data_IF_118121087532
#
_entry.id   IF_118121087532
#
_cell.length_a   1.000
_cell.length_b   1.000
_cell.length_c   1.000
_cell.angle_alpha   90.00
_cell.angle_beta   90.00
_cell.angle_gamma   90.00
#
_symmetry.space_group_name_H-M   'P 1'
#
loop_
_entity.id
_entity.type
_entity.pdbx_description
1 polymer ?
#
# COMPACT_ATOMS: atom_id res chain seq x y z
N UNK A 1 -7.64 -5.02 5.14
CA UNK A 1 -6.88 -3.76 4.69
C UNK A 1 -6.81 -2.48 5.75
N UNK A 2 -5.65 -2.03 5.61
CA UNK A 2 -5.63 -0.58 6.76
C UNK A 2 -5.02 0.31 5.67
N UNK A 3 -4.78 1.88 6.39
CA UNK A 3 -4.42 3.26 5.54
C UNK A 3 -3.39 3.99 6.67
N UNK A 4 -2.42 4.17 6.60
CA UNK A 4 -1.66 4.60 7.58
C UNK A 4 -2.03 6.11 8.12
N UNK A 5 -1.86 6.58 8.90
CA UNK A 5 -2.59 7.47 9.88
C UNK A 5 -2.68 9.26 8.72
N UNK A 6 -1.59 9.10 8.03
CA UNK A 6 -0.90 10.10 7.23
C UNK A 6 -1.52 9.92 5.99
N UNK A 7 -1.71 8.91 5.66
CA UNK A 7 -2.97 8.55 4.17
C UNK A 7 -1.95 8.67 2.79
N UNK A 8 -0.60 8.06 3.62
CA UNK A 8 0.21 7.85 2.39
C UNK A 8 0.32 6.37 1.75
N UNK A 9 -0.03 5.19 2.31
CA UNK A 9 -0.02 4.23 2.42
C UNK A 9 -1.25 3.14 2.78
N UNK A 10 -1.78 2.41 2.10
CA UNK A 10 -2.15 1.25 2.11
C UNK A 10 -1.86 -0.13 2.49
N UNK A 11 -1.83 -0.57 3.37
CA UNK A 11 -1.76 -2.12 3.76
C UNK A 11 -2.30 -2.99 3.97
N UNK A 12 -2.06 -4.03 3.80
CA UNK A 12 -2.56 -5.17 4.51
C UNK A 12 -1.41 -6.48 5.37
N UNK A 13 -2.02 -7.32 6.36
CA UNK A 13 -1.71 -7.73 7.16
C UNK A 13 -1.87 -9.49 6.40
N UNK A 14 -1.28 -10.26 6.15
CA UNK A 14 -1.88 -11.88 6.34
C UNK A 14 -1.82 -12.45 7.49
N UNK A 15 -2.40 -13.88 7.47
CA UNK A 15 -2.77 -14.56 8.59
C UNK A 15 -1.08 -14.67 9.36
N UNK A 16 0.00 -14.61 8.83
CA UNK A 16 1.09 -14.84 9.43
C UNK A 16 1.41 -13.56 10.69
N UNK A 17 0.52 -12.70 10.07
CA UNK A 17 0.88 -11.17 11.29
C UNK A 17 2.07 -10.46 10.56
N UNK A 18 2.36 -10.59 8.98
CA UNK A 18 3.63 -9.66 8.33
C UNK A 18 2.60 -8.96 7.97
N UNK A 19 3.20 -7.81 7.38
CA UNK A 19 2.38 -7.13 6.07
C UNK A 19 2.94 -7.62 4.97
N UNK A 20 2.12 -8.09 4.13
CA UNK A 20 2.57 -8.16 2.73
C UNK A 20 2.99 -7.67 1.74
N UNK A 21 1.81 -6.40 1.62
CA UNK A 21 2.06 -5.35 0.82
C UNK A 21 1.82 -4.28 0.92
N UNK A 22 2.20 -2.71 0.57
CA UNK A 22 2.00 -1.62 0.87
C UNK A 22 1.73 -0.46 -0.85
N UNK A 23 1.27 -0.07 -1.17
CA UNK A 23 0.73 0.70 -2.07
C UNK A 23 0.33 1.99 -1.90
N UNK A 24 1.59 3.11 -2.57
CA UNK A 24 1.24 4.25 -2.26
C UNK A 24 -0.14 5.63 -3.32
N UNK A 25 -0.67 6.06 -2.40
CA UNK A 25 -1.59 6.60 -2.40
C UNK A 25 -1.04 7.72 -3.55
N UNK A 26 -0.38 8.83 -3.09
CA UNK A 26 0.20 9.81 -4.10
C UNK A 26 1.34 10.07 -4.39
N UNK A 27 1.58 9.64 -5.76
CA UNK A 27 2.87 10.24 -6.90
C UNK A 27 2.27 10.57 -7.44
N UNK A 28 2.12 11.93 -8.38
CA UNK A 28 1.43 12.41 -9.40
C UNK A 28 3.22 12.77 -10.39
N UNK A 29 4.33 12.87 -9.91
CA UNK A 29 5.30 13.64 -9.87
C UNK A 29 6.68 12.83 -10.56
N UNK A 30 6.28 11.32 -9.89
CA UNK A 30 7.46 10.16 -10.08
C UNK A 30 6.95 9.01 -10.74
N UNK A 31 5.56 8.61 -10.78
CA UNK A 31 4.95 7.44 -11.26
C UNK A 31 3.61 8.32 -11.52
N UNK A 32 2.87 7.96 -12.53
CA UNK A 32 1.36 8.01 -13.15
C UNK A 32 0.90 6.84 -12.23
N UNK A 33 0.23 7.12 -11.02
CA UNK A 33 -0.45 5.81 -10.03
C UNK A 33 -1.77 6.38 -10.41
N UNK A 34 -2.50 5.86 -11.41
CA UNK A 34 -3.52 6.20 -12.30
C UNK A 34 -4.44 4.95 -11.27
N UNK A 35 -5.41 5.14 -10.08
CA UNK A 35 -6.19 4.84 -8.97
C UNK A 35 -7.62 4.86 -9.13
N UNK A 36 -8.04 3.59 -10.31
CA UNK A 36 -9.53 3.27 -10.41
C UNK A 36 -10.09 2.26 -10.01
N UNK A 37 -10.97 2.10 -9.44
CA UNK A 37 -12.18 1.26 -8.72
C UNK A 37 -13.06 0.68 -9.86
N UNK A 38 -12.20 -0.74 -10.44
CA UNK A 38 -12.83 -1.14 -11.41
C UNK A 38 -13.67 -2.49 -10.55
N UNK A 39 -15.34 -2.70 -10.93
CA UNK A 39 -15.74 -3.93 -10.34
C UNK A 39 -15.08 -4.96 -10.84
N UNK A 40 -14.04 -5.78 -11.21
CA UNK A 40 -13.87 -6.91 -11.79
C UNK A 40 -14.80 -8.40 -11.46
N UNK A 41 -14.97 -9.19 -12.28
CA UNK A 41 -15.62 -10.43 -11.76
C UNK A 41 -14.73 -11.22 -11.74
N UNK A 42 -14.09 -12.02 -10.72
CA UNK A 42 -13.02 -13.01 -10.87
C UNK A 42 -13.57 -14.68 -11.88
N UNK A 43 -12.38 -14.16 -13.11
CA UNK A 43 -13.12 -15.33 -14.23
C UNK A 43 -12.81 -17.04 -13.40
N UNK A 44 -12.03 -16.90 -12.77
CA UNK A 44 -11.42 -18.31 -12.66
C UNK A 44 -12.36 -19.32 -11.04
N UNK A 45 -13.18 -20.10 -11.52
CA UNK A 45 -14.25 -21.04 -10.92
C UNK A 45 -13.99 -21.19 -9.30
N UNK A 46 -13.01 -21.71 -8.96
CA UNK A 46 -12.38 -21.81 -7.85
C UNK A 46 -13.05 -20.21 -6.78
N UNK A 47 -12.35 -19.53 -7.21
CA UNK A 47 -12.35 -18.02 -6.52
C UNK A 47 -13.77 -17.50 -6.49
N UNK A 48 -14.47 -17.70 -7.41
CA UNK A 48 -16.09 -17.80 -7.24
C UNK A 48 -16.61 -18.29 -6.64
N UNK A 49 -16.49 -20.16 -6.09
CA UNK A 49 -17.19 -20.37 -5.60
C UNK A 49 -16.64 -20.11 -4.19
N UNK A 50 -15.36 -19.71 -3.71
CA UNK A 50 -15.24 -19.19 -2.59
C UNK A 50 -16.44 -17.93 -1.95
N UNK A 51 -16.60 -17.38 -3.01
CA UNK A 51 -17.56 -16.10 -3.09
C UNK A 51 -18.83 -16.40 -3.12
N UNK A 52 -19.43 -17.13 -3.39
CA UNK A 52 -20.62 -18.18 -4.19
C UNK A 52 -21.38 -16.56 -4.74
N UNK A 53 -20.48 -16.33 -5.72
CA UNK A 53 -20.96 -15.32 -6.82
C UNK A 53 -21.89 -15.74 -7.82
N UNK A 54 -21.87 -16.83 -8.18
CA UNK A 54 -22.78 -17.41 -9.12
C UNK A 54 -23.91 -17.56 -8.72
N UNK A 55 -24.40 -17.26 -7.56
CA UNK A 55 -25.86 -17.74 -6.95
C UNK A 55 -26.53 -16.54 -6.91
N UNK A 56 -28.08 -16.52 -7.43
CA UNK A 56 -28.89 -15.65 -7.66
C UNK A 56 -29.02 -14.52 -6.91
N UNK A 57 -28.93 -14.55 -5.48
CA UNK A 57 -29.00 -13.80 -4.68
C UNK A 57 -27.61 -13.05 -4.08
N UNK A 58 -26.61 -13.65 -4.97
CA UNK A 58 -25.57 -12.83 -4.54
C UNK A 58 -25.56 -11.60 -4.64
N UNK A 59 -25.13 -10.42 -3.84
CA UNK A 59 -25.10 -9.10 -3.91
C UNK A 59 -23.20 -9.30 -3.65
N UNK A 60 -22.17 -9.88 -4.66
CA UNK A 60 -20.92 -9.87 -4.56
C UNK A 60 -20.43 -8.59 -5.17
N UNK A 61 -20.96 -7.71 -6.42
CA UNK A 61 -20.48 -6.74 -7.02
C UNK A 61 -20.44 -5.44 -5.77
N UNK A 62 -21.13 -5.10 -5.16
CA UNK A 62 -21.58 -4.64 -3.75
C UNK A 62 -20.15 -4.00 -2.78
N UNK A 63 -19.42 -6.27 -2.36
CA UNK A 63 -18.51 -6.08 -1.79
C UNK A 63 -17.03 -6.40 -2.46
N UNK A 64 -17.26 -6.19 -3.57
CA UNK A 64 -15.98 -6.61 -4.98
C UNK A 64 -15.13 -4.61 -4.44
N UNK A 65 -13.46 -4.72 -4.38
CA UNK A 65 -12.87 -3.98 -4.29
C UNK A 65 -11.85 -3.85 -5.08
N UNK A 66 -11.10 -3.12 -6.47
CA UNK A 66 -10.00 -3.51 -7.11
C UNK A 66 -9.12 -2.21 -7.13
N UNK A 67 -8.21 -2.04 -6.57
CA UNK A 67 -7.49 -1.42 -6.71
C UNK A 67 -6.62 -1.66 -7.92
N UNK A 68 -6.39 -0.62 -8.69
CA UNK A 68 -5.65 -0.08 -9.65
C UNK A 68 -4.56 -0.11 -9.96
N UNK A 69 -3.14 0.30 -10.00
CA UNK A 69 -1.83 0.93 -9.75
C UNK A 69 -0.94 0.89 -10.85
N UNK A 70 -0.24 1.88 -10.81
CA UNK A 70 0.97 1.51 -12.13
C UNK A 70 2.25 2.58 -11.76
N UNK A 71 2.88 2.70 -12.69
CA UNK A 71 4.27 3.63 -12.73
C UNK A 71 3.65 4.34 -14.26
N UNK A 72 2.98 3.88 -14.99
CA UNK A 72 2.18 4.52 -16.22
C UNK A 72 0.96 4.14 -16.61
N UNK A 73 0.14 3.86 -17.50
CA UNK A 73 -0.98 3.71 -18.05
C UNK A 73 -1.18 2.48 -18.62
N UNK A 74 -0.10 1.41 -18.69
CA UNK A 74 0.45 0.29 -19.35
C UNK A 74 0.64 -0.85 -18.40
N UNK A 75 1.53 -0.36 -17.46
CA UNK A 75 2.16 -0.80 -16.57
C UNK A 75 1.51 -1.09 -15.33
N UNK A 76 0.26 -1.53 -15.32
CA UNK A 76 -0.69 -1.78 -13.97
C UNK A 76 -0.80 -2.77 -13.68
N UNK A 77 -0.90 -3.22 -12.16
CA UNK A 77 -1.28 -3.89 -11.00
C UNK A 77 -2.58 -3.75 -10.45
N UNK A 78 -3.03 -4.72 -10.48
CA UNK A 78 -4.72 -5.18 -9.97
C UNK A 78 -4.42 -5.82 -8.29
N UNK A 79 -4.90 -5.37 -7.50
CA UNK A 79 -5.27 -5.96 -6.03
C UNK A 79 -6.39 -5.90 -6.02
N UNK A 80 -7.18 -6.90 -5.63
CA UNK A 80 -8.60 -7.02 -5.76
C UNK A 80 -8.52 -8.00 -4.13
N UNK A 81 -9.93 -6.88 -3.63
CA UNK A 81 -10.41 -7.24 -2.44
C UNK A 81 -11.87 -7.45 -2.45
N UNK A 82 -12.12 -8.98 -1.22
CA UNK A 82 -13.47 -8.64 -1.05
C UNK A 82 -13.74 -8.43 0.38
N UNK A 83 -15.15 -7.55 0.37
CA UNK A 83 -15.20 -7.29 1.80
C UNK A 83 -16.37 -7.92 2.32
N UNK A 84 -15.72 -7.93 3.77
CA UNK A 84 -16.78 -9.22 4.42
C UNK A 84 -18.28 -7.95 4.76
N UNK A 85 -18.39 -7.36 5.01
CA UNK A 85 -19.60 -6.17 5.41
C UNK A 85 -19.86 -5.65 3.78
N UNK A 86 -21.10 -5.23 3.73
CA UNK A 86 -21.61 -4.35 2.63
C UNK A 86 -21.57 -3.01 2.79
N UNK A 87 -21.64 -2.35 1.88
CA UNK A 87 -21.41 -0.57 1.95
C UNK A 87 -20.01 -0.21 2.20
N UNK A 88 -19.26 -0.94 2.89
CA UNK A 88 -17.98 -0.48 2.98
C UNK A 88 -16.96 -0.10 1.92
N UNK A 89 -16.82 -1.54 0.71
CA UNK A 89 -16.47 -0.91 -0.20
C UNK A 89 -16.41 0.64 -1.07
N UNK A 90 -17.60 1.36 -0.94
CA UNK A 90 -18.01 2.63 -1.76
C UNK A 90 -17.47 3.80 -0.54
N UNK A 91 -16.84 3.52 0.38
CA UNK A 91 -16.26 4.58 1.65
C UNK A 91 -15.05 4.37 1.06
N UNK A 92 -14.30 3.25 1.14
CA UNK A 92 -13.19 2.51 0.92
C UNK A 92 -12.67 3.13 -0.60
N UNK A 93 -13.57 3.20 -1.73
CA UNK A 93 -12.58 3.92 -2.61
C UNK A 93 -13.26 5.08 -2.90
N UNK A 94 -14.03 5.96 -2.52
CA UNK A 94 -14.34 7.23 -2.26
C UNK A 94 -13.14 7.80 -1.73
N UNK A 95 -12.58 7.49 -0.56
CA UNK A 95 -11.92 8.25 0.40
C UNK A 95 -10.40 7.89 -0.29
N UNK A 96 -10.00 6.56 -0.71
CA UNK A 96 -8.88 6.73 -1.17
C UNK A 96 -8.38 7.54 -2.45
N UNK A 97 -9.69 7.23 -3.49
CA UNK A 97 -9.86 8.53 -4.52
C UNK A 97 -9.45 9.72 -4.15
N UNK A 98 -10.24 10.30 -3.16
CA UNK A 98 -10.20 11.88 -2.39
C UNK A 98 -8.93 12.18 -2.34
N UNK A 99 -7.81 11.17 -1.82
CA UNK A 99 -6.26 11.36 -1.40
C UNK A 99 -5.81 11.19 -2.27
N UNK A 100 -6.04 10.17 -3.24
CA UNK A 100 -5.09 10.23 -4.38
C UNK A 100 -4.98 11.42 -5.31
N UNK A 101 -5.98 11.91 -5.61
CA UNK A 101 -6.18 12.89 -6.68
C UNK A 101 -6.10 14.21 -5.86
N UNK A 102 -5.56 14.36 -4.46
CA UNK A 102 -5.92 15.81 -3.99
C UNK A 102 -4.62 16.45 -4.56
N UNK A 103 -4.59 17.92 -4.51
CA UNK A 103 -3.50 18.31 -5.54
C UNK A 103 -2.95 18.99 -4.24
N UNK A 104 -3.27 19.40 -2.73
CA UNK A 104 -2.46 19.85 -2.51
C UNK A 104 -1.87 18.45 -1.09
N UNK A 105 -2.04 17.68 -1.41
CA UNK A 105 -0.92 16.36 -1.49
C UNK A 105 0.04 16.39 -2.13
N UNK A 106 -0.23 15.90 -3.81
CA UNK A 106 0.49 15.65 -4.68
C UNK A 106 1.35 16.80 -4.39
N UNK A 107 1.25 17.92 -4.34
CA UNK A 107 2.02 19.22 -4.24
C UNK A 107 3.08 19.69 -2.67
N UNK A 108 2.57 18.93 -1.54
CA UNK A 108 3.25 19.15 -0.25
C UNK A 108 4.51 19.30 -0.58
N UNK A 109 5.29 20.08 0.59
CA UNK A 109 6.56 20.62 1.20
C UNK A 109 7.37 19.28 0.76
N UNK A 110 8.70 19.71 1.00
CA UNK A 110 9.92 18.73 0.94
C UNK A 110 10.14 17.40 2.09
N UNK A 111 9.37 18.10 3.46
CA UNK A 111 9.14 17.19 4.55
C UNK A 111 8.13 16.19 4.57
N UNK A 112 7.15 16.71 3.84
CA UNK A 112 5.98 15.47 3.87
C UNK A 112 6.51 14.48 3.05
N UNK A 113 7.19 14.39 1.93
CA UNK A 113 7.60 13.71 1.47
C UNK A 113 9.03 12.84 2.27
N UNK A 114 10.18 13.71 3.49
CA UNK A 114 10.63 12.68 4.00
C UNK A 114 9.67 11.83 5.26
N UNK A 115 9.05 12.19 5.93
CA UNK A 115 7.62 11.87 6.44
C UNK A 115 7.10 10.72 6.50
N UNK A 116 6.82 10.66 4.44
CA UNK A 116 6.54 9.35 4.01
C UNK A 116 7.58 8.20 4.17
N UNK A 117 8.51 8.49 3.63
CA UNK A 117 9.55 7.72 3.79
C UNK A 117 10.00 6.87 4.96
N UNK A 118 9.67 7.67 6.16
CA UNK A 118 9.38 7.37 7.43
C UNK A 118 8.50 6.18 8.03
N UNK A 119 7.43 6.56 7.28
CA UNK A 119 6.31 5.77 7.31
C UNK A 119 6.47 4.14 6.97
N UNK A 120 6.93 4.60 5.76
CA UNK A 120 7.24 3.06 4.81
C UNK A 120 8.43 2.49 5.21
N UNK A 121 9.48 3.02 6.17
CA UNK A 121 10.43 2.23 6.79
C UNK A 121 9.68 1.95 7.86
N UNK A 122 8.99 2.36 8.85
CA UNK A 122 8.02 1.87 9.84
C UNK A 122 7.35 1.32 9.87
N UNK A 123 6.59 0.96 8.25
CA UNK A 123 5.78 -0.46 8.43
C UNK A 123 6.30 -1.31 8.02
N UNK A 124 7.39 -1.44 7.67
CA UNK A 124 8.48 -2.69 7.25
C UNK A 124 9.20 -3.40 8.01
N UNK A 125 8.47 -3.77 9.16
CA UNK A 125 9.26 -4.26 10.46
C UNK A 125 9.18 -5.88 10.58
N UNK A 126 9.79 -6.43 11.08
CA UNK A 126 9.94 -7.97 11.58
C UNK A 126 8.74 -8.73 12.33
N UNK A 127 8.80 -9.57 12.68
CA UNK A 127 7.71 -10.11 13.58
C UNK A 127 7.56 -9.57 15.08
N UNK A 128 8.87 -8.97 15.58
CA UNK A 128 8.96 -8.22 16.97
C UNK A 128 8.61 -6.84 16.99
N UNK A 129 8.60 -6.61 15.88
CA UNK A 129 7.80 -5.08 15.37
C UNK A 129 9.36 -3.98 15.41
N UNK A 130 10.08 -4.43 14.99
CA UNK A 130 11.58 -3.98 14.39
C UNK A 130 11.96 -3.28 13.14
N UNK A 131 12.17 -2.34 12.89
CA UNK A 131 12.81 -2.06 11.77
C UNK A 131 13.98 -2.85 11.16
N UNK A 132 14.15 -3.52 10.28
CA UNK A 132 15.17 -4.14 9.57
C UNK A 132 16.01 -3.67 9.37
N UNK A 133 17.65 -3.26 9.64
CA UNK A 133 18.74 -2.64 9.46
C UNK A 133 18.81 -2.82 7.70
N UNK A 134 18.46 -3.76 6.63
CA UNK A 134 18.54 -4.28 5.51
C UNK A 134 17.25 -3.26 4.47
N UNK A 135 16.38 -3.18 5.47
CA UNK A 135 15.09 -2.25 5.13
C UNK A 135 15.80 -0.92 4.37
N UNK A 136 16.63 -0.19 5.62
CA UNK A 136 17.09 1.32 5.25
C UNK A 136 18.19 1.16 4.04
N UNK A 137 18.92 0.21 3.95
CA UNK A 137 19.93 -0.17 3.01
C UNK A 137 19.03 -0.12 1.91
N UNK A 138 18.19 -0.71 1.63
CA UNK A 138 17.69 -0.66 0.04
C UNK A 138 16.82 0.38 -0.12
N UNK A 139 15.78 1.71 0.44
CA UNK A 139 15.39 2.31 0.71
C UNK A 139 16.87 3.70 -0.05
N UNK A 140 17.71 3.37 0.59
CA UNK A 140 18.91 4.59 0.43
C UNK A 140 19.76 3.74 -0.30
N UNK A 141 19.65 3.12 -1.46
CA UNK A 141 20.98 2.28 -2.10
C UNK A 141 22.23 3.07 -2.74
N UNK A 142 22.38 4.27 -2.91
CA UNK A 142 23.12 4.87 -3.47
C UNK A 142 24.50 4.99 -2.77
N UNK A 143 24.45 5.06 -1.68
CA UNK A 143 25.78 5.07 -0.56
C UNK A 143 25.40 3.91 0.46
N UNK A 144 25.95 2.96 0.48
CA UNK A 144 25.81 1.87 1.67
C UNK A 144 26.50 2.33 3.02
N UNK A 145 28.09 3.08 2.56
CA UNK A 145 28.49 3.26 3.53
C UNK A 145 28.18 4.45 4.44
N UNK A 146 28.05 5.44 4.01
CA UNK A 146 27.55 6.58 4.18
C UNK A 146 26.07 6.21 4.82
N UNK A 147 25.17 5.19 4.62
CA UNK A 147 24.00 5.03 5.80
C UNK A 147 24.57 4.15 7.03
N UNK A 148 25.41 3.57 6.94
CA UNK A 148 26.41 2.72 8.17
C UNK A 148 26.91 3.36 9.31
N UNK A 149 27.62 5.02 8.68
CA UNK A 149 27.52 6.15 9.42
C UNK A 149 26.87 6.98 9.79
N UNK A 150 25.51 6.96 9.23
CA UNK A 150 24.90 8.13 9.64
C UNK A 150 24.01 7.07 10.55
N UNK A 151 23.49 6.09 10.70
CA UNK A 151 23.05 4.73 11.56
C UNK A 151 23.92 4.97 12.84
N UNK A 152 25.06 4.63 12.55
CA UNK A 152 26.24 4.90 13.71
C UNK A 152 26.10 6.22 14.62
N UNK A 153 26.40 7.08 13.80
CA UNK A 153 25.98 9.06 14.40
C UNK A 153 24.83 8.91 14.97
N UNK A 154 23.76 8.11 14.57
CA UNK A 154 22.66 8.53 15.41
C UNK A 154 22.57 7.20 16.74
N UNK A 155 23.67 6.78 16.96
CA UNK A 155 23.37 5.83 18.00
C UNK A 155 22.35 4.37 17.92
N UNK A 156 22.73 3.99 16.55
CA UNK A 156 21.49 3.23 15.93
C UNK A 156 22.29 1.56 15.56
N UNK A 157 21.72 1.02 15.66
CA UNK A 157 22.55 -0.35 15.18
C UNK A 157 22.78 -0.42 13.28
N UNK A 158 24.28 -0.76 13.01
CA UNK A 158 24.31 -1.07 11.78
C UNK A 158 24.79 -2.62 11.81
N UNK A 159 24.16 -3.30 10.44
CA UNK A 159 24.43 -4.45 10.23
C UNK A 159 23.07 -5.17 10.74
N UNK A 160 23.41 -6.91 10.92
CA UNK A 160 22.92 -7.65 11.26
C UNK A 160 22.82 -7.78 13.11
N UNK A 161 21.88 -7.34 13.61
CA UNK A 161 21.57 -7.98 15.15
C UNK A 161 20.52 -8.86 14.75
#
# INVERSE_FOLDING_TARGET
MKMDSKGFYIYWINQSKVIVEYMFVSQKHQMNTLLFFILLYPQHPKVRNVFNMDFPDSNHLAKTLTIVSGMDTVNLTYHNFFASKEKVVQNWASDILAIAYNAARNNSCRQVFLDKIYVCLSLQTNKDGKIPVKRIYKMFPADKKRVEGALAAAHLPKGKV
#
